data_IF_040123966180
#
_entry.id   IF_040123966180
#
_cell.length_a   1.000
_cell.length_b   1.000
_cell.length_c   1.000
_cell.angle_alpha   90.00
_cell.angle_beta   90.00
_cell.angle_gamma   90.00
#
_symmetry.space_group_name_H-M   'P 1'
#
loop_
_entity.id
_entity.type
_entity.pdbx_description
1 polymer ?
#
# COMPACT_ATOMS: atom_id res chain seq x y z
N UNK A 1 -7.70 5.99 -20.13
CA UNK A 1 -9.00 5.45 -19.27
C UNK A 1 -10.24 6.09 -20.57
N UNK A 2 -10.16 7.04 -20.86
CA UNK A 2 -11.17 7.67 -21.10
C UNK A 2 -12.02 7.01 -22.10
N UNK A 3 -10.94 6.36 -23.08
CA UNK A 3 -11.63 5.22 -23.93
C UNK A 3 -11.94 4.49 -23.88
N UNK A 4 -11.56 3.66 -22.59
CA UNK A 4 -11.79 2.07 -22.25
C UNK A 4 -13.26 2.16 -21.75
N UNK A 5 -14.20 3.22 -21.36
CA UNK A 5 -15.72 3.31 -20.67
C UNK A 5 -16.61 4.17 -22.09
N UNK A 6 -15.82 4.27 -22.82
CA UNK A 6 -16.40 5.10 -23.90
C UNK A 6 -16.58 3.68 -25.30
N UNK A 7 -16.16 2.52 -24.79
CA UNK A 7 -16.31 1.56 -25.59
C UNK A 7 -17.51 0.31 -24.95
N UNK A 8 -17.61 0.77 -23.60
CA UNK A 8 -18.98 -0.29 -23.06
C UNK A 8 -20.38 0.20 -22.70
N UNK A 9 -21.32 0.61 -23.83
CA UNK A 9 -22.74 0.82 -24.50
C UNK A 9 -22.64 2.08 -24.80
N UNK A 10 -23.49 1.81 -26.03
CA UNK A 10 -23.38 3.29 -26.91
C UNK A 10 -24.82 3.96 -26.23
N UNK A 11 -25.53 3.72 -25.58
CA UNK A 11 -26.94 3.87 -25.54
C UNK A 11 -26.93 5.45 -23.97
N UNK A 12 -25.69 5.59 -23.03
CA UNK A 12 -25.35 6.71 -22.01
C UNK A 12 -23.96 6.99 -22.52
N UNK A 13 -23.36 8.19 -23.25
CA UNK A 13 -22.04 8.38 -22.92
C UNK A 13 -22.00 9.16 -21.88
N UNK A 14 -20.69 8.60 -21.49
CA UNK A 14 -20.32 9.25 -19.80
C UNK A 14 -20.02 10.71 -19.86
N UNK A 15 -20.79 11.28 -19.11
CA UNK A 15 -20.24 13.17 -19.61
C UNK A 15 -19.17 13.09 -18.65
N UNK A 16 -17.63 12.96 -19.17
CA UNK A 16 -16.51 13.29 -18.44
C UNK A 16 -16.33 14.88 -18.55
N UNK A 17 -15.79 14.91 -17.31
CA UNK A 17 -15.66 16.58 -16.84
C UNK A 17 -16.94 17.64 -16.61
N UNK A 18 -18.05 17.01 -16.50
CA UNK A 18 -19.32 17.57 -16.22
C UNK A 18 -19.77 16.59 -15.10
N UNK A 19 -20.16 15.29 -15.13
CA UNK A 19 -20.56 14.37 -14.22
C UNK A 19 -19.87 13.29 -14.05
N UNK A 20 -18.46 12.83 -14.29
CA UNK A 20 -17.44 12.13 -13.87
C UNK A 20 -16.11 12.51 -14.11
N UNK A 21 -14.83 12.82 -13.39
CA UNK A 21 -13.75 12.69 -13.33
C UNK A 21 -12.91 11.84 -12.85
N UNK A 22 -11.97 11.69 -13.63
CA UNK A 22 -10.50 10.49 -13.13
C UNK A 22 -9.78 11.18 -13.36
N UNK A 23 -8.92 12.31 -11.95
CA UNK A 23 -7.52 13.05 -12.13
C UNK A 23 -7.12 12.64 -11.37
N UNK A 24 -5.75 13.49 -11.24
CA UNK A 24 -5.11 13.48 -10.17
C UNK A 24 -5.55 14.41 -9.43
N UNK A 25 -5.02 14.65 -7.75
CA UNK A 25 -5.56 15.37 -6.58
C UNK A 25 -5.21 16.96 -6.64
N UNK A 26 -4.39 17.01 -7.57
CA UNK A 26 -3.91 18.40 -7.46
C UNK A 26 -4.30 19.34 -8.52
N UNK A 27 -3.51 18.66 -9.96
CA UNK A 27 -4.28 19.47 -11.70
C UNK A 27 -3.33 20.87 -11.39
N UNK A 28 -3.83 21.80 -12.20
CA UNK A 28 -3.02 22.64 -12.84
C UNK A 28 -3.95 24.17 -12.90
N UNK A 29 -3.43 25.22 -12.76
CA UNK A 29 -4.15 26.52 -12.56
C UNK A 29 -5.13 26.52 -13.76
N UNK A 30 -4.48 26.46 -15.14
CA UNK A 30 -5.32 26.67 -16.54
C UNK A 30 -5.97 25.71 -16.80
N UNK A 31 -6.46 24.60 -16.12
CA UNK A 31 -7.43 23.93 -16.28
C UNK A 31 -7.92 23.15 -14.89
N UNK A 32 -9.12 23.82 -14.78
CA UNK A 32 -10.28 23.35 -13.46
C UNK A 32 -10.60 22.09 -13.34
N UNK A 33 -9.93 20.60 -14.54
CA UNK A 33 -10.91 19.54 -15.13
C UNK A 33 -9.26 18.73 -14.54
N UNK A 34 -7.88 19.28 -14.44
CA UNK A 34 -6.91 18.86 -14.45
C UNK A 34 -6.74 17.88 -13.19
N UNK A 35 -7.30 18.28 -12.08
CA UNK A 35 -7.38 17.66 -10.71
C UNK A 35 -8.72 18.22 -9.84
N UNK A 36 -8.65 17.77 -8.41
CA UNK A 36 -9.76 17.90 -7.60
C UNK A 36 -9.45 19.23 -6.85
N UNK A 37 -7.75 19.68 -6.64
CA UNK A 37 -7.69 21.01 -5.77
C UNK A 37 -8.06 22.02 -6.90
N UNK A 38 -7.44 21.48 -7.91
CA UNK A 38 -7.99 22.77 -9.50
C UNK A 38 -8.96 23.12 -9.18
N UNK A 39 -10.16 21.70 -9.32
CA UNK A 39 -11.77 22.05 -9.85
C UNK A 39 -12.81 22.55 -8.28
N UNK A 40 -11.95 22.17 -7.05
CA UNK A 40 -12.47 22.84 -6.33
C UNK A 40 -12.19 24.67 -6.22
N UNK A 41 -11.08 24.90 -6.84
CA UNK A 41 -10.95 26.50 -6.58
C UNK A 41 -11.37 26.95 -7.68
N UNK A 42 -12.02 26.40 -9.06
CA UNK A 42 -12.46 26.65 -9.69
C UNK A 42 -14.32 27.31 -9.42
N UNK A 43 -14.59 25.77 -8.88
CA UNK A 43 -15.86 25.78 -8.56
C UNK A 43 -16.32 27.04 -7.24
N UNK A 44 -15.45 27.31 -6.45
CA UNK A 44 -15.80 28.11 -5.34
C UNK A 44 -15.34 29.90 -5.96
N UNK A 45 -14.21 30.24 -7.08
CA UNK A 45 -13.63 31.03 -7.47
C UNK A 45 -12.52 31.82 -6.45
N UNK A 46 -11.93 30.73 -6.04
CA UNK A 46 -10.85 30.95 -4.96
C UNK A 46 -9.48 30.60 -5.60
N UNK A 47 -8.11 31.43 -5.15
CA UNK A 47 -7.21 31.51 -5.87
C UNK A 47 -6.69 29.99 -5.52
N UNK A 48 -5.67 29.56 -7.35
CA UNK A 48 -5.02 28.15 -7.20
C UNK A 48 -3.52 28.64 -6.39
N UNK A 49 -3.23 28.20 -5.41
CA UNK A 49 -1.61 28.68 -4.54
C UNK A 49 -0.98 27.26 -5.91
N UNK A 50 0.22 27.22 -5.91
CA UNK A 50 1.23 27.03 -6.23
C UNK A 50 2.26 26.23 -4.89
N UNK A 51 2.84 24.64 -4.93
CA UNK A 51 3.11 24.15 -4.07
C UNK A 51 4.47 25.05 -4.10
N UNK A 52 5.07 25.28 -3.11
CA UNK A 52 6.36 25.69 -2.53
C UNK A 52 7.33 25.35 -1.59
N UNK A 53 8.58 25.48 -1.01
CA UNK A 53 9.38 25.17 0.06
C UNK A 53 8.91 25.17 1.57
N UNK A 54 8.14 26.76 1.13
CA UNK A 54 7.40 27.48 2.27
C UNK A 54 6.25 27.25 2.44
N UNK A 55 5.19 26.62 1.37
CA UNK A 55 3.73 26.70 1.53
C UNK A 55 3.31 25.28 0.50
N UNK A 56 3.38 24.76 1.93
CA UNK A 56 3.33 22.73 1.27
C UNK A 56 1.86 22.56 1.76
N UNK A 57 1.85 21.06 1.35
CA UNK A 57 0.24 20.89 0.97
C UNK A 57 -0.67 20.84 2.24
N UNK A 58 -0.63 21.12 3.43
CA UNK A 58 -0.72 21.15 4.43
C UNK A 58 -1.26 22.91 4.85
N UNK A 59 -1.04 23.91 4.60
CA UNK A 59 -1.14 25.25 4.08
C UNK A 59 -2.16 25.53 3.39
N UNK A 60 -1.82 24.57 2.05
CA UNK A 60 -2.81 25.20 1.36
C UNK A 60 -3.75 24.56 1.10
N UNK A 61 -3.98 23.11 1.55
CA UNK A 61 -5.71 22.91 2.25
C UNK A 61 -6.27 23.36 3.16
N UNK A 62 -5.42 24.14 4.60
CA UNK A 62 -5.95 24.75 5.08
C UNK A 62 -6.47 26.29 4.78
N UNK A 63 -5.78 26.68 3.91
CA UNK A 63 -6.55 28.52 3.72
C UNK A 63 -7.59 28.30 2.49
N UNK A 64 -7.45 26.94 1.46
CA UNK A 64 -9.11 26.90 1.02
C UNK A 64 -9.94 26.24 1.51
N UNK A 65 -9.87 25.67 2.68
CA UNK A 65 -10.91 25.39 3.91
C UNK A 65 -11.52 26.24 4.69
N UNK A 66 -10.12 27.46 4.54
CA UNK A 66 -10.60 28.42 5.59
C UNK A 66 -11.44 29.18 4.67
N UNK A 67 -10.92 29.47 2.97
CA UNK A 67 -12.09 30.16 2.64
C UNK A 67 -13.31 30.45 2.16
N UNK A 68 -13.33 28.65 1.57
CA UNK A 68 -14.66 28.28 1.63
C UNK A 68 -15.51 28.06 2.66
N UNK A 69 -15.21 27.71 4.54
CA UNK A 69 -16.22 27.89 5.59
C UNK A 69 -16.65 29.59 5.46
N UNK A 70 -15.82 30.54 5.23
CA UNK A 70 -16.84 32.02 4.74
C UNK A 70 -17.69 32.44 3.81
N UNK A 71 -18.24 31.30 3.45
CA UNK A 71 -18.98 31.29 2.35
C UNK A 71 -19.95 31.72 2.50
N UNK A 72 -21.26 32.58 2.80
CA UNK A 72 -22.47 32.14 3.54
C UNK A 72 -23.26 30.88 3.18
N UNK A 73 -24.10 30.96 3.97
CA UNK A 73 -25.09 29.41 3.98
C UNK A 73 -25.87 28.83 2.57
N UNK A 74 -26.13 30.37 2.29
CA UNK A 74 -27.33 30.42 1.22
C UNK A 74 -26.45 30.51 -0.24
N UNK A 75 -25.79 30.67 -0.34
CA UNK A 75 -24.35 31.00 -1.43
C UNK A 75 -23.53 29.16 -1.78
N UNK A 76 -23.65 29.10 -0.71
CA UNK A 76 -22.60 27.32 -0.79
C UNK A 76 -23.18 26.29 -1.07
N UNK A 77 -22.51 25.82 -2.39
CA UNK A 77 -22.94 24.72 -2.78
C UNK A 77 -21.72 23.67 -2.49
N UNK A 78 -22.08 22.19 -2.65
CA UNK A 78 -21.70 21.29 -2.75
C UNK A 78 -20.43 21.16 -4.09
N UNK A 79 -19.66 20.62 -4.26
CA UNK A 79 -18.43 20.83 -5.37
C UNK A 79 -18.55 19.28 -6.03
N UNK A 80 -19.09 18.32 -5.06
CA UNK A 80 -19.18 17.11 -5.62
C UNK A 80 -20.06 16.25 -4.56
N UNK A 81 -21.15 15.23 -5.85
CA UNK A 81 -22.06 14.26 -4.79
C UNK A 81 -21.12 13.10 -4.03
N UNK A 82 -19.90 12.86 -4.66
CA UNK A 82 -19.48 11.29 -4.27
C UNK A 82 -18.05 11.73 -4.46
N UNK A 83 -17.05 11.72 -3.36
CA UNK A 83 -15.68 11.32 -4.07
C UNK A 83 -15.27 9.61 -3.67
N UNK A 84 -14.31 9.38 -4.83
CA UNK A 84 -13.66 7.94 -4.50
C UNK A 84 -11.77 8.52 -4.55
N UNK A 85 -11.32 8.11 -3.56
CA UNK A 85 -9.64 8.38 -2.94
C UNK A 85 -9.15 6.96 -3.24
N UNK A 86 -8.02 7.03 -3.96
CA UNK A 86 -6.95 6.17 -3.89
C UNK A 86 -5.83 6.06 -3.67
N UNK A 87 -4.85 6.18 -2.61
CA UNK A 87 -3.80 5.98 -2.07
C UNK A 87 -3.96 7.34 -0.95
N UNK A 88 -5.27 7.00 -0.04
CA UNK A 88 -5.39 8.17 0.80
C UNK A 88 -4.53 8.04 2.10
N UNK A 89 -3.62 7.37 1.74
CA UNK A 89 -2.24 7.57 2.68
C UNK A 89 -1.52 8.64 2.67
N UNK A 90 -1.13 8.90 1.29
CA UNK A 90 -0.50 9.91 0.58
C UNK A 90 -1.30 11.83 1.38
N UNK A 91 -2.49 11.81 1.56
CA UNK A 91 -2.88 12.70 1.98
C UNK A 91 -3.07 13.54 3.18
N UNK A 92 -3.07 14.32 3.61
CA UNK A 92 -2.82 15.24 5.16
C UNK A 92 -4.23 15.04 5.67
N UNK A 93 -4.34 15.85 6.97
CA UNK A 93 -5.56 15.49 7.50
C UNK A 93 -6.35 17.26 7.01
N UNK A 94 -5.80 17.58 6.59
CA UNK A 94 -6.46 19.12 6.22
C UNK A 94 -7.39 18.86 4.80
N UNK A 95 -6.64 17.94 4.07
CA UNK A 95 -7.24 17.52 2.93
C UNK A 95 -8.60 16.36 3.25
N UNK A 96 -8.81 15.60 3.92
CA UNK A 96 -9.74 14.99 4.47
C UNK A 96 -11.00 16.32 5.21
N UNK A 97 -10.60 16.82 5.86
CA UNK A 97 -11.51 18.52 6.20
C UNK A 97 -11.79 19.25 5.22
N UNK A 98 -11.58 19.39 4.62
CA UNK A 98 -11.62 20.15 2.88
C UNK A 98 -12.62 19.32 1.89
N UNK A 99 -12.30 18.09 1.95
CA UNK A 99 -13.57 17.46 1.10
C UNK A 99 -14.59 17.03 1.99
N UNK A 100 -14.62 16.97 3.23
CA UNK A 100 -15.92 16.87 3.84
C UNK A 100 -16.68 17.60 3.87
N UNK A 101 -16.21 18.83 3.93
CA UNK A 101 -16.81 20.26 3.61
C UNK A 101 -17.58 20.11 2.20
N UNK A 102 -16.84 19.78 1.16
CA UNK A 102 -17.57 20.10 0.06
C UNK A 102 -17.93 19.13 -0.51
N UNK A 103 -17.82 17.99 -0.11
CA UNK A 103 -18.84 16.14 -0.73
C UNK A 103 -20.25 16.59 -0.07
N UNK A 104 -21.30 16.52 -0.92
CA UNK A 104 -22.69 15.93 -0.22
C UNK A 104 -22.90 14.88 0.57
N UNK A 105 -22.55 13.67 -0.05
CA UNK A 105 -22.82 12.01 0.00
C UNK A 105 -21.75 11.73 1.20
N UNK A 106 -20.84 11.04 -0.02
CA UNK A 106 -20.26 10.01 0.43
C UNK A 106 -18.47 9.80 -0.16
N UNK A 107 -18.18 9.90 1.02
CA UNK A 107 -16.28 9.79 0.34
C UNK A 107 -16.18 8.29 0.48
N UNK A 108 -15.56 7.69 -0.57
CA UNK A 108 -14.45 6.59 -0.33
C UNK A 108 -13.11 6.78 -0.39
N UNK A 109 -12.30 6.63 0.59
CA UNK A 109 -11.03 6.63 0.58
C UNK A 109 -10.80 5.06 0.65
N UNK A 110 -9.48 4.48 0.21
CA UNK A 110 -8.83 3.27 -0.05
C UNK A 110 -7.37 3.61 -0.06
N UNK A 111 -6.78 2.86 0.98
CA UNK A 111 -5.15 3.29 1.12
C UNK A 111 -4.55 1.64 1.60
N UNK A 112 -3.16 2.25 1.27
CA UNK A 112 -2.08 0.82 2.39
C UNK A 112 -2.13 1.74 4.12
N UNK A 113 -2.66 0.70 4.86
CA UNK A 113 -2.53 0.98 6.50
C UNK A 113 -0.60 0.60 6.90
N UNK A 114 -0.15 -0.03 6.14
CA UNK A 114 1.38 -0.08 6.66
C UNK A 114 1.98 1.23 5.90
N UNK A 115 1.72 1.61 4.34
CA UNK A 115 2.84 2.78 4.35
C UNK A 115 2.80 3.83 5.43
N UNK A 116 1.58 4.11 6.46
CA UNK A 116 1.23 5.39 6.98
C UNK A 116 1.79 4.78 8.66
N UNK A 117 1.83 3.50 8.82
CA UNK A 117 2.07 3.01 10.32
C UNK A 117 3.27 3.95 11.01
N UNK A 118 3.86 4.94 10.17
CA UNK A 118 4.60 5.54 11.49
C UNK A 118 4.82 7.13 11.05
N UNK A 119 3.77 7.11 9.70
CA UNK A 119 3.69 8.76 9.59
C UNK A 119 3.26 9.51 11.28
N UNK A 120 4.50 10.36 10.97
CA UNK A 120 3.91 11.52 12.39
C UNK A 120 2.83 12.56 12.30
N UNK A 121 1.78 11.37 12.63
CA UNK A 121 0.96 12.19 12.98
C UNK A 121 0.16 12.81 13.81
N UNK A 122 0.15 14.10 14.10
CA UNK A 122 -0.52 15.23 15.26
C UNK A 122 -1.58 14.04 15.76
N UNK A 123 -1.62 13.72 17.10
CA UNK A 123 -1.95 13.06 17.88
C UNK A 123 -3.77 13.17 18.32
N UNK A 124 -4.36 13.84 16.72
CA UNK A 124 -5.97 14.22 16.39
C UNK A 124 -5.97 13.73 14.98
N UNK A 125 -5.56 12.61 14.25
CA UNK A 125 -5.64 12.39 12.85
C UNK A 125 -6.25 10.80 13.66
N UNK A 126 -7.67 10.87 13.69
CA UNK A 126 -8.65 9.56 13.26
C UNK A 126 -8.30 9.39 12.34
N UNK A 127 -7.34 8.69 11.76
CA UNK A 127 -7.48 7.20 10.67
C UNK A 127 -8.28 6.40 11.17
N UNK A 128 -9.71 6.43 10.73
CA UNK A 128 -10.48 5.84 11.27
C UNK A 128 -10.43 4.81 9.63
N UNK A 129 -9.89 3.89 9.76
CA UNK A 129 -10.06 2.44 9.19
C UNK A 129 -11.29 1.69 9.63
N UNK A 130 -12.66 1.91 8.58
CA UNK A 130 -13.75 1.40 8.43
C UNK A 130 -13.96 -0.02 8.70
N UNK A 131 -13.04 -0.47 7.02
CA UNK A 131 -13.04 -1.43 6.68
C UNK A 131 -11.90 -1.97 6.85
N UNK A 132 -11.22 -3.14 7.33
CA UNK A 132 -9.57 -3.66 6.76
C UNK A 132 -9.78 -4.95 5.76
N UNK A 133 -8.77 -5.12 4.62
CA UNK A 133 -8.48 -6.04 4.21
C UNK A 133 -7.69 -6.98 3.96
N UNK A 134 -7.73 -8.21 4.99
CA UNK A 134 -6.97 -8.97 5.14
C UNK A 134 -5.85 -9.51 4.24
N UNK A 135 -6.41 -9.85 2.99
CA UNK A 135 -5.94 -10.55 1.57
C UNK A 135 -4.72 -9.76 0.65
N UNK A 136 -4.02 -9.55 0.53
CA UNK A 136 -3.35 -9.65 -0.74
C UNK A 136 -3.30 -10.86 -1.69
N UNK A 137 -3.37 -10.36 -2.76
CA UNK A 137 -3.44 -11.13 -4.21
C UNK A 137 -2.72 -10.77 -4.83
N UNK A 138 -1.85 -9.93 -4.69
CA UNK A 138 -0.77 -9.16 -5.69
C UNK A 138 0.79 -9.85 -5.93
N UNK A 139 0.73 -10.18 -4.04
CA UNK A 139 2.44 -10.02 -4.08
C UNK A 139 2.13 -11.73 -3.03
N UNK A 140 3.57 -11.98 -3.24
CA UNK A 140 3.53 -13.61 -2.53
C UNK A 140 3.42 -13.31 -0.77
N UNK A 141 2.70 -13.96 -0.08
CA UNK A 141 2.43 -13.98 1.31
C UNK A 141 3.94 -14.09 1.92
N UNK A 142 5.03 -14.91 1.11
CA UNK A 142 6.10 -14.68 2.35
C UNK A 142 7.09 -13.53 1.59
N UNK A 143 7.12 -13.06 0.56
CA UNK A 143 7.25 -11.95 0.28
C UNK A 143 6.72 -10.38 1.16
N UNK A 144 5.59 -10.27 1.63
CA UNK A 144 4.64 -9.53 2.22
C UNK A 144 4.91 -9.67 3.77
N UNK A 145 5.14 -11.00 4.59
CA UNK A 145 5.69 -11.52 5.40
C UNK A 145 6.98 -10.14 6.12
N UNK A 146 7.91 -10.90 5.11
CA UNK A 146 9.16 -10.59 4.79
C UNK A 146 9.36 -8.90 5.19
N UNK A 147 8.47 -8.48 4.28
CA UNK A 147 8.72 -6.87 4.35
C UNK A 147 7.95 -5.92 5.36
N UNK A 148 6.82 -6.59 5.94
CA UNK A 148 6.23 -6.14 7.24
C UNK A 148 7.24 -6.65 8.24
N UNK A 149 7.91 -7.75 8.21
CA UNK A 149 8.88 -7.79 9.21
C UNK A 149 10.20 -6.84 9.84
N UNK A 150 10.89 -6.91 8.69
CA UNK A 150 12.06 -5.40 8.38
C UNK A 150 11.30 -4.00 8.90
N UNK A 151 10.14 -3.62 8.52
CA UNK A 151 9.32 -2.31 8.40
C UNK A 151 8.83 -2.30 10.02
N UNK A 152 8.77 -3.26 10.52
CA UNK A 152 8.29 -3.37 11.99
C UNK A 152 9.61 -3.68 13.19
N UNK A 153 10.71 -4.16 12.47
CA UNK A 153 11.69 -4.66 13.38
C UNK A 153 11.27 -6.00 14.15
N UNK A 154 10.01 -6.54 13.26
CA UNK A 154 10.22 -8.02 14.05
C UNK A 154 11.49 -8.56 14.13
N UNK A 155 12.46 -8.54 13.24
CA UNK A 155 13.59 -9.75 13.18
C UNK A 155 15.13 -8.96 14.08
N UNK A 156 14.83 -7.72 14.73
CA UNK A 156 16.03 -7.03 15.31
C UNK A 156 15.74 -7.43 17.10
N UNK A 157 16.79 -6.78 17.36
CA UNK A 157 17.01 -7.17 19.21
C UNK A 157 15.24 -6.55 19.80
N UNK A 158 15.45 -4.73 19.08
CA UNK A 158 14.35 -4.04 19.42
C UNK A 158 13.83 -3.98 18.43
N UNK A 159 12.05 -3.82 18.61
CA UNK A 159 11.43 -3.46 17.81
C UNK A 159 10.80 -2.17 17.75
N UNK A 160 10.62 -1.90 16.30
CA UNK A 160 10.08 -0.40 15.86
C UNK A 160 8.44 -0.07 16.70
N UNK A 161 7.89 -1.15 15.90
CA UNK A 161 6.38 -1.54 16.41
C UNK A 161 6.06 -2.62 17.31
N UNK A 162 5.47 -2.65 17.57
CA UNK A 162 4.07 -3.95 18.19
C UNK A 162 2.92 -4.00 18.04
N UNK A 163 1.72 -4.82 17.67
CA UNK A 163 0.75 -4.99 17.92
C UNK A 163 0.20 -5.64 19.27
N UNK A 164 -1.18 -5.31 19.17
CA UNK A 164 -1.69 -6.60 20.35
C UNK A 164 -2.29 -7.43 19.54
N UNK A 165 -2.78 -8.30 20.47
CA UNK A 165 -3.76 -10.08 19.27
C UNK A 165 -4.82 -9.42 18.22
N UNK A 166 -5.30 -8.58 18.84
CA UNK A 166 -6.58 -8.30 17.97
C UNK A 166 -6.09 -7.15 16.68
N UNK A 167 -5.16 -6.56 16.98
CA UNK A 167 -4.88 -5.67 16.03
C UNK A 167 -3.81 -6.78 14.50
N UNK A 168 -2.79 -7.85 15.24
CA UNK A 168 -2.65 -8.81 14.35
C UNK A 168 -3.77 -9.33 13.55
N UNK A 169 -4.78 -9.98 14.72
CA UNK A 169 -5.71 -10.70 13.46
C UNK A 169 -6.40 -9.41 12.43
N UNK A 170 -6.61 -8.40 12.78
CA UNK A 170 -7.35 -7.20 11.99
C UNK A 170 -6.22 -7.17 10.35
N UNK A 171 -5.16 -7.04 11.06
CA UNK A 171 -3.75 -6.81 9.73
C UNK A 171 -3.72 -8.21 9.04
N UNK A 172 -4.47 -9.22 9.22
CA UNK A 172 -4.67 -10.72 8.32
C UNK A 172 -3.39 -11.70 8.79
N UNK A 173 -3.26 -11.60 9.92
CA UNK A 173 -2.26 -12.67 10.79
C UNK A 173 -2.87 -13.22 12.18
N UNK A 174 -2.64 -14.45 11.81
CA UNK A 174 -2.74 -15.73 13.03
C UNK A 174 -1.68 -15.41 13.67
N UNK A 175 -1.70 -15.98 15.29
CA UNK A 175 -0.71 -15.99 16.13
C UNK A 175 -1.00 -16.81 16.97
N UNK A 176 0.01 -17.98 17.02
CA UNK A 176 0.51 -19.04 18.03
C UNK A 176 1.21 -18.50 18.89
N UNK A 177 0.53 -19.05 20.06
CA UNK A 177 1.64 -19.02 21.46
C UNK A 177 3.12 -19.76 21.66
N UNK A 178 4.09 -19.96 21.33
CA UNK A 178 4.77 -21.21 21.53
C UNK A 178 5.34 -21.34 22.50
N UNK A 179 5.79 -20.20 23.39
CA UNK A 179 6.29 -19.80 24.89
C UNK A 179 6.02 -18.42 25.65
N UNK A 180 6.24 -18.23 26.84
CA UNK A 180 5.90 -16.97 27.34
C UNK A 180 6.59 -15.42 26.71
N UNK A 181 7.68 -16.28 25.96
CA UNK A 181 8.40 -14.84 25.46
C UNK A 181 8.22 -14.71 23.58
N UNK A 182 7.83 -16.26 23.06
CA UNK A 182 7.90 -16.12 21.78
C UNK A 182 6.47 -16.32 20.88
N UNK A 183 6.06 -15.81 20.09
CA UNK A 183 4.76 -16.15 19.34
C UNK A 183 5.70 -15.92 17.82
N UNK A 184 4.42 -16.77 17.56
CA UNK A 184 4.41 -17.33 15.88
C UNK A 184 3.35 -16.27 14.91
N UNK A 185 3.96 -15.77 13.90
CA UNK A 185 3.27 -14.95 13.04
C UNK A 185 2.93 -15.72 11.56
N UNK A 186 1.39 -16.23 11.55
CA UNK A 186 1.46 -16.60 10.12
C UNK A 186 0.18 -15.84 9.59
N UNK A 187 0.43 -15.88 7.72
CA UNK A 187 -1.17 -15.46 6.69
C UNK A 187 -1.41 -16.61 6.50
N UNK A 188 -3.05 -16.50 5.68
CA UNK A 188 -3.76 -17.85 5.58
C UNK A 188 -2.67 -17.57 3.62
N UNK A 189 -2.24 -19.14 3.04
CA UNK A 189 -1.80 -18.68 1.84
C UNK A 189 -2.69 -18.47 0.84
N UNK A 190 -2.37 -17.91 -0.65
CA UNK A 190 -3.17 -17.57 -1.04
C UNK A 190 -3.28 -18.45 -2.50
N UNK A 191 -4.35 -18.90 -2.84
CA UNK A 191 -4.12 -20.25 -3.89
C UNK A 191 -3.97 -19.70 -5.45
N UNK A 192 -3.17 -18.63 -5.66
CA UNK A 192 -2.02 -17.55 -6.84
C UNK A 192 -0.80 -18.41 -6.92
N UNK A 193 -0.10 -18.76 -5.49
CA UNK A 193 0.84 -19.38 -5.09
C UNK A 193 0.84 -20.64 -4.52
N UNK A 194 0.40 -21.67 -5.22
CA UNK A 194 -0.04 -23.00 -5.06
C UNK A 194 1.27 -23.52 -4.34
N UNK A 195 1.40 -24.44 -2.95
CA UNK A 195 1.97 -25.02 -2.33
C UNK A 195 3.38 -25.63 -3.40
N UNK A 196 3.40 -25.74 -4.43
CA UNK A 196 4.11 -26.76 -5.48
C UNK A 196 4.80 -26.19 -6.16
N UNK A 197 5.42 -24.43 -6.25
CA UNK A 197 6.33 -23.66 -6.31
C UNK A 197 7.38 -23.46 -5.47
N UNK A 198 8.51 -24.24 -5.26
CA UNK A 198 9.39 -24.06 -4.58
C UNK A 198 10.68 -22.86 -5.14
N UNK A 199 9.72 -21.86 -4.83
CA UNK A 199 10.89 -20.81 -5.90
C UNK A 199 10.69 -19.44 -4.32
N UNK A 200 12.13 -18.88 -4.28
CA UNK A 200 12.20 -17.85 -3.58
C UNK A 200 11.61 -16.58 -3.81
N UNK A 201 10.69 -16.05 -3.09
CA UNK A 201 9.76 -14.74 -3.21
C UNK A 201 10.47 -13.89 -2.93
N UNK A 202 11.92 -14.01 -2.35
CA UNK A 202 12.83 -13.14 -1.71
C UNK A 202 14.13 -13.34 -1.60
N UNK A 203 15.19 -12.78 -2.28
CA UNK A 203 16.24 -12.96 -1.89
C UNK A 203 17.45 -11.82 -1.40
N UNK A 204 18.28 -12.23 -0.74
CA UNK A 204 19.18 -11.21 -0.08
C UNK A 204 20.30 -10.94 -0.38
N UNK A 205 20.98 -10.26 -1.12
CA UNK A 205 22.24 -9.84 -1.58
C UNK A 205 23.64 -9.05 -1.03
N UNK A 206 24.63 -9.56 0.09
CA UNK A 206 25.26 -8.49 0.36
C UNK A 206 26.36 -8.01 -0.53
N UNK A 207 25.78 -7.48 -1.35
CA UNK A 207 26.60 -6.66 -2.34
C UNK A 207 25.94 -5.39 -3.47
N UNK A 208 26.18 -4.56 -3.11
CA UNK A 208 25.43 -3.15 -3.82
C UNK A 208 25.88 -3.04 -4.94
N UNK A 209 26.61 -3.43 -5.47
CA UNK A 209 27.80 -3.08 -6.60
C UNK A 209 27.25 -2.76 -7.67
N UNK A 210 27.39 -2.01 -8.47
CA UNK A 210 26.83 -2.25 -10.29
C UNK A 210 27.51 -3.31 -10.82
N UNK A 211 28.36 -3.96 -10.70
CA UNK A 211 28.41 -5.16 -10.85
C UNK A 211 27.82 -6.36 -10.32
N UNK A 212 27.40 -6.50 -9.54
CA UNK A 212 26.32 -7.44 -8.47
C UNK A 212 25.16 -7.14 -9.06
N UNK A 213 24.45 -5.75 -9.66
CA UNK A 213 23.39 -5.57 -9.96
C UNK A 213 23.75 -5.98 -11.25
N UNK A 214 23.80 -5.78 -12.41
CA UNK A 214 24.46 -6.22 -13.73
C UNK A 214 24.36 -8.40 -13.78
N UNK A 215 25.24 -8.44 -12.93
CA UNK A 215 24.95 -9.96 -12.66
C UNK A 215 23.97 -10.52 -12.35
N UNK A 216 22.80 -10.04 -11.53
CA UNK A 216 21.33 -10.31 -11.37
C UNK A 216 20.13 -9.55 -12.51
N UNK A 217 20.58 -8.79 -12.92
CA UNK A 217 19.62 -8.81 -14.55
C UNK A 217 19.75 -9.65 -14.89
N UNK A 218 21.01 -10.20 -15.61
CA UNK A 218 21.55 -11.54 -16.10
C UNK A 218 21.09 -12.98 -15.83
N UNK A 219 21.33 -13.13 -14.24
CA UNK A 219 20.89 -13.86 -13.73
C UNK A 219 19.63 -14.31 -13.95
N UNK A 220 18.28 -13.29 -13.84
CA UNK A 220 16.69 -12.92 -14.04
C UNK A 220 16.68 -13.18 -15.09
N UNK A 221 17.19 -12.84 -16.68
CA UNK A 221 16.77 -12.74 -17.91
C UNK A 221 17.48 -14.81 -18.17
N UNK A 222 18.44 -15.42 -17.73
CA UNK A 222 18.55 -16.84 -17.69
C UNK A 222 17.70 -17.92 -16.94
N UNK A 223 17.29 -17.42 -15.83
CA UNK A 223 16.38 -18.00 -15.30
C UNK A 223 15.24 -18.58 -15.66
N UNK A 224 15.01 -17.00 -16.48
CA UNK A 224 13.10 -16.97 -16.93
C UNK A 224 13.54 -16.36 -18.30
N UNK A 225 13.15 -17.46 -19.80
CA UNK A 225 13.89 -17.33 -20.87
C UNK A 225 12.54 -15.99 -21.48
N UNK A 226 11.48 -16.24 -20.82
CA UNK A 226 10.08 -15.37 -20.99
C UNK A 226 10.24 -13.80 -20.88
N UNK A 227 11.26 -13.38 -19.87
CA UNK A 227 10.95 -12.22 -18.82
C UNK A 227 11.22 -10.96 -20.12
N UNK A 228 10.61 -9.72 -20.19
CA UNK A 228 10.86 -8.50 -20.72
C UNK A 228 11.24 -8.19 -19.94
N UNK A 229 12.20 -7.12 -20.97
CA UNK A 229 12.92 -5.90 -19.71
C UNK A 229 12.36 -4.90 -19.17
N UNK A 230 11.09 -4.84 -19.76
CA UNK A 230 10.09 -3.98 -19.11
C UNK A 230 10.07 -4.39 -18.01
N UNK A 231 10.15 -5.47 -17.51
CA UNK A 231 9.42 -6.82 -16.37
C UNK A 231 10.77 -6.08 -15.31
N UNK A 232 11.79 -5.96 -15.73
CA UNK A 232 12.46 -5.65 -14.51
C UNK A 232 12.81 -4.09 -14.34
N UNK A 233 12.78 -4.24 -12.87
CA UNK A 233 13.32 -2.92 -11.86
C UNK A 233 14.23 -2.48 -11.37
N UNK A 234 14.91 -1.98 -11.25
CA UNK A 234 16.22 -1.65 -10.23
C UNK A 234 15.84 -0.27 -9.67
N UNK A 235 15.74 -0.21 -8.23
CA UNK A 235 14.83 0.41 -7.38
C UNK A 235 16.02 1.33 -6.27
N UNK A 236 16.48 1.87 -6.45
CA UNK A 236 17.25 2.83 -5.15
C UNK A 236 16.25 3.18 -4.13
N UNK A 237 16.77 2.69 -2.68
CA UNK A 237 15.67 3.33 -1.63
C UNK A 237 16.18 4.18 -1.09
N UNK A 238 17.34 4.59 -1.13
CA UNK A 238 18.33 5.55 -0.23
C UNK A 238 18.26 7.13 -0.72
N UNK A 239 17.78 8.01 -0.24
CA UNK A 239 17.29 9.43 -0.89
C UNK A 239 18.91 10.13 -0.68
N UNK A 240 19.81 9.52 -1.03
CA UNK A 240 21.03 10.33 -0.88
C UNK A 240 21.46 11.36 -2.62
N UNK A 241 22.03 12.18 -2.25
CA UNK A 241 22.32 13.41 -3.54
C UNK A 241 22.96 12.90 -4.24
N UNK A 242 24.04 11.52 -4.03
CA UNK A 242 24.74 11.13 -5.54
C UNK A 242 24.14 10.27 -6.44
N UNK A 243 22.50 10.22 -5.38
CA UNK A 243 21.62 8.48 -6.26
C UNK A 243 21.73 8.43 -8.16
N UNK A 244 21.17 9.81 -8.28
CA UNK A 244 21.57 10.46 -9.64
C UNK A 244 22.33 10.17 -10.48
N UNK A 245 23.40 10.66 -10.05
CA UNK A 245 25.09 9.96 -10.39
C UNK A 245 25.42 8.34 -10.53
N UNK A 246 25.01 7.37 -9.61
CA UNK A 246 25.01 6.52 -9.57
C UNK A 246 23.93 5.59 -10.58
N UNK A 247 22.82 5.91 -10.67
CA UNK A 247 21.91 5.61 -11.68
C UNK A 247 22.14 5.81 -12.81
N UNK A 248 23.20 6.43 -13.15
CA UNK A 248 23.75 7.08 -14.48
C UNK A 248 24.63 6.18 -14.88
N UNK A 249 25.77 6.11 -14.01
CA UNK A 249 26.63 4.89 -13.40
C UNK A 249 26.14 3.80 -14.36
N UNK A 250 25.05 3.19 -13.50
CA UNK A 250 24.93 1.73 -13.62
C UNK A 250 24.52 1.78 -15.13
N UNK A 251 23.37 3.08 -15.47
CA UNK A 251 22.94 2.87 -16.55
C UNK A 251 24.00 2.71 -17.82
N UNK A 252 24.99 3.34 -17.70
CA UNK A 252 25.74 3.00 -18.45
C UNK A 252 26.69 1.54 -18.92
N UNK A 253 26.64 1.48 -17.47
CA UNK A 253 27.09 0.20 -16.89
C UNK A 253 26.36 -1.25 -18.16
N UNK A 254 25.05 -1.28 -17.55
CA UNK A 254 24.18 -2.02 -18.34
C UNK A 254 24.01 -1.84 -20.03
N UNK A 255 24.36 -0.81 -20.49
CA UNK A 255 24.61 -0.59 -21.91
C UNK A 255 26.06 -1.53 -22.09
N UNK A 256 27.16 -1.18 -21.83
CA UNK A 256 28.30 -1.50 -22.40
C UNK A 256 28.30 -3.06 -21.75
N UNK A 257 28.12 -3.66 -20.99
CA UNK A 257 28.30 -4.61 -20.15
C UNK A 257 27.56 -6.03 -20.63
N UNK A 258 26.18 -5.38 -20.61
CA UNK A 258 24.62 -6.59 -21.14
C UNK A 258 24.40 -5.96 -22.58
N UNK A 259 24.43 -5.03 -23.21
CA UNK A 259 24.22 -4.68 -24.22
C UNK A 259 22.81 -4.23 -24.22
N UNK A 260 22.41 -3.85 -23.28
CA UNK A 260 20.56 -3.93 -22.73
C UNK A 260 20.23 -1.81 -22.73
N UNK A 261 19.08 -1.77 -23.23
CA UNK A 261 18.76 0.16 -23.06
C UNK A 261 17.38 -0.33 -21.36
N UNK A 262 17.59 0.87 -21.55
CA UNK A 262 16.80 1.31 -19.55
C UNK A 262 16.53 2.83 -19.88
N UNK A 263 15.09 2.78 -19.04
CA UNK A 263 14.47 4.28 -19.10
C UNK A 263 14.51 4.61 -17.59
N UNK A 264 15.09 5.67 -17.19
CA UNK A 264 15.61 6.46 -16.24
C UNK A 264 13.89 6.92 -15.75
N UNK A 265 13.92 6.37 -14.43
CA UNK A 265 11.83 6.53 -13.92
C UNK A 265 11.53 8.41 -13.65
N UNK A 266 12.97 8.52 -13.54
CA UNK A 266 13.13 9.99 -12.41
C UNK A 266 12.44 11.26 -13.87
N UNK A 267 13.01 10.66 -15.39
CA UNK A 267 13.05 11.39 -16.46
C UNK A 267 11.58 11.19 -16.92
N UNK A 268 11.28 10.02 -17.14
CA UNK A 268 10.29 9.27 -17.79
C UNK A 268 9.85 8.56 -17.03
N UNK A 269 8.59 8.71 -16.64
CA UNK A 269 7.44 7.61 -16.05
C UNK A 269 6.51 6.95 -16.29
N UNK A 270 7.28 6.32 -17.40
CA UNK A 270 6.75 5.30 -18.28
C UNK A 270 7.38 4.06 -18.19
N UNK A 271 7.13 2.88 -18.32
CA UNK A 271 7.51 1.78 -18.83
C UNK A 271 7.39 1.08 -20.03
N UNK A 272 8.63 0.73 -20.64
CA UNK A 272 8.91 0.03 -21.80
C UNK A 272 8.82 -1.35 -21.89
N UNK A 273 8.51 -2.11 -22.89
CA UNK A 273 8.89 -3.88 -22.76
C UNK A 273 10.19 -4.35 -22.80
N UNK A 274 10.92 -3.37 -23.90
CA UNK A 274 12.45 -3.68 -24.29
C UNK A 274 13.35 -2.42 -23.33
N UNK A 275 13.01 -2.11 -22.41
CA UNK A 275 14.23 -1.44 -22.06
C UNK A 275 13.93 -1.65 -20.43
N UNK A 276 15.10 -1.92 -18.94
CA UNK A 276 15.18 -2.09 -17.84
C UNK A 276 14.60 -1.02 -17.05
N UNK A 277 13.74 -0.81 -15.78
CA UNK A 277 13.35 0.53 -15.53
C UNK A 277 14.46 0.74 -14.31
N UNK A 278 15.09 1.43 -14.56
CA UNK A 278 15.64 1.95 -12.95
C UNK A 278 15.31 3.66 -12.30
N UNK A 279 15.00 3.78 -11.35
CA UNK A 279 14.43 4.50 -10.73
C UNK A 279 15.02 4.59 -8.87
N UNK A 280 14.10 5.60 -8.60
CA UNK A 280 14.13 6.01 -6.87
C UNK A 280 13.11 5.47 -6.45
N UNK A 281 12.82 5.12 -4.90
CA UNK A 281 11.52 5.07 -4.39
C UNK A 281 10.49 5.95 -4.63
N UNK A 282 10.64 7.22 -4.60
CA UNK A 282 10.20 8.32 -5.55
C UNK A 282 9.34 8.32 -5.83
N UNK A 283 9.61 7.56 -7.33
CA UNK A 283 9.26 8.29 -8.92
C UNK A 283 8.82 6.67 -9.34
N UNK A 284 8.57 5.46 -8.31
CA UNK A 284 7.91 4.25 -8.99
C UNK A 284 6.98 3.75 -7.92
N UNK A 285 6.38 5.00 -7.60
CA UNK A 285 5.11 4.96 -6.67
C UNK A 285 4.14 4.57 -8.42
N UNK A 286 3.18 3.69 -7.93
CA UNK A 286 1.95 3.71 -8.86
C UNK A 286 2.32 2.36 -9.89
N UNK A 287 3.65 1.91 -10.25
CA UNK A 287 4.38 1.18 -11.01
C UNK A 287 4.76 -0.45 -10.00
N UNK A 288 4.73 -1.51 -10.79
CA UNK A 288 4.61 -2.51 -10.30
C UNK A 288 5.20 -3.75 -11.45
N UNK A 289 6.19 -4.44 -10.79
CA UNK A 289 6.82 -5.46 -11.92
C UNK A 289 6.81 -6.72 -11.19
N UNK A 290 7.23 -7.95 -12.09
CA UNK A 290 7.54 -9.47 -11.88
C UNK A 290 9.13 -9.24 -10.82
N UNK A 291 9.99 -8.78 -11.71
CA UNK A 291 11.28 -8.66 -10.54
C UNK A 291 11.55 -7.13 -10.27
N UNK A 292 11.92 -7.34 -9.38
CA UNK A 292 12.25 -5.77 -8.37
C UNK A 292 13.55 -6.31 -7.67
N UNK A 293 14.87 -5.25 -7.65
CA UNK A 293 16.28 -5.43 -7.07
C UNK A 293 15.84 -4.26 -6.52
N UNK A 294 15.77 -4.40 -4.89
CA UNK A 294 16.14 -2.89 -4.44
C UNK A 294 17.51 -2.80 -3.51
N UNK A 295 18.28 -1.71 -3.96
CA UNK A 295 18.78 -1.22 -3.59
C UNK A 295 19.52 -0.17 -2.44
N UNK A 296 19.91 -1.02 -1.45
CA UNK A 296 20.20 -0.39 -0.19
C UNK A 296 21.38 -0.32 0.45
N UNK A 297 21.66 1.13 -0.08
CA UNK A 297 23.13 1.31 0.38
C UNK A 297 23.72 1.51 1.83
N UNK A 298 23.13 2.34 2.48
CA UNK A 298 22.83 2.40 3.80
C UNK A 298 21.79 2.03 4.53
N UNK A 299 21.70 1.25 5.69
CA UNK A 299 21.44 1.50 6.74
C UNK A 299 20.63 2.41 7.40
N UNK A 300 18.99 2.71 7.40
CA UNK A 300 19.01 3.45 8.64
C UNK A 300 17.65 3.06 9.43
N UNK A 301 17.93 3.30 10.56
CA UNK A 301 16.82 2.91 11.77
C UNK A 301 15.68 3.87 11.25
N UNK A 302 15.31 5.05 10.69
CA UNK A 302 14.46 5.70 10.72
C UNK A 302 13.19 5.15 10.11
N UNK A 303 12.00 5.60 10.62
CA UNK A 303 10.69 4.83 9.90
C UNK A 303 10.58 5.06 8.49
N UNK A 304 10.49 6.28 8.16
CA UNK A 304 10.68 6.91 6.41
C UNK A 304 11.63 5.58 5.36
N UNK A 305 12.78 5.98 5.77
CA UNK A 305 13.30 4.47 5.14
C UNK A 305 12.86 2.82 5.54
N UNK A 306 12.27 2.97 6.29
CA UNK A 306 11.57 1.36 6.56
C UNK A 306 10.28 1.12 5.78
N UNK A 307 9.54 2.13 5.78
CA UNK A 307 8.35 2.01 4.94
C UNK A 307 8.49 2.41 3.16
N UNK A 308 10.00 2.88 3.09
CA UNK A 308 10.39 3.19 1.61
C UNK A 308 10.52 1.49 1.37
N UNK A 309 11.33 0.92 1.87
CA UNK A 309 11.85 -0.42 1.91
C UNK A 309 10.60 -1.62 1.72
N UNK A 310 9.76 -1.40 2.56
CA UNK A 310 8.45 -1.84 2.53
C UNK A 310 7.56 -2.06 1.41
N UNK A 311 7.56 -0.40 0.79
CA UNK A 311 6.98 -0.24 -0.26
C UNK A 311 7.63 -0.69 -1.60
N UNK A 312 9.27 -0.90 -1.63
CA UNK A 312 9.65 -1.21 -2.38
C UNK A 312 9.78 -2.83 -2.65
N UNK A 313 10.08 -3.70 -2.15
CA UNK A 313 9.84 -4.60 -1.54
C UNK A 313 8.89 -5.34 -2.52
N UNK A 314 7.57 -4.60 -1.68
CA UNK A 314 6.16 -5.35 -1.61
C UNK A 314 5.50 -4.62 -3.51
N UNK A 315 6.63 -3.89 -4.37
CA UNK A 315 6.21 -3.66 -5.33
C UNK A 315 6.90 -4.99 -6.40
N UNK A 316 7.38 -6.08 -6.32
CA UNK A 316 7.36 -7.15 -7.11
C UNK A 316 6.41 -8.53 -6.49
N UNK A 317 5.76 -8.51 -7.65
CA UNK A 317 4.63 -9.64 -7.63
C UNK A 317 5.26 -11.24 -8.02
N UNK A 318 6.79 -11.26 -8.63
CA UNK A 318 7.37 -12.50 -8.31
C UNK A 318 8.30 -12.75 -7.52
N UNK A 319 9.42 -11.99 -7.61
CA UNK A 319 10.18 -11.72 -6.94
C UNK A 319 11.53 -10.58 -6.75
N UNK A 320 11.27 -10.43 -5.32
CA UNK A 320 12.16 -9.05 -4.77
C UNK A 320 13.80 -9.40 -4.46
N UNK A 321 15.01 -9.33 -5.20
CA UNK A 321 16.26 -8.96 -4.55
C UNK A 321 16.32 -7.71 -3.66
N UNK A 322 16.78 -7.81 -2.45
CA UNK A 322 17.38 -6.72 -2.07
C UNK A 322 18.85 -6.68 -1.50
N UNK A 323 19.44 -5.98 -2.51
CA UNK A 323 20.87 -5.70 -2.46
C UNK A 323 20.87 -4.88 -1.08
N UNK A 324 22.24 -5.35 -0.43
CA UNK A 324 22.32 -4.18 0.95
C UNK A 324 23.68 -4.54 1.66
N UNK A 325 24.57 -3.33 2.32
CA UNK A 325 25.84 -3.53 2.97
C UNK A 325 25.20 -2.94 3.88
N UNK A 326 26.04 -3.59 5.00
CA UNK A 326 26.56 -3.19 6.40
C UNK A 326 25.14 -3.16 7.35
N UNK A 327 24.12 -4.10 7.34
CA UNK A 327 22.94 -3.69 7.70
C UNK A 327 23.79 -4.78 9.43
N UNK A 328 23.29 -4.16 10.48
CA UNK A 328 23.83 -4.34 11.92
C UNK A 328 23.18 -5.93 11.91
N UNK A 329 22.23 -5.93 11.94
CA UNK A 329 21.10 -7.21 12.21
C UNK A 329 21.13 -8.28 11.32
N UNK A 330 21.77 -8.18 10.32
CA UNK A 330 21.95 -9.29 9.09
C UNK A 330 21.65 -10.63 8.76
N UNK A 331 22.00 -10.90 10.13
CA UNK A 331 22.10 -12.50 10.69
C UNK A 331 20.63 -12.80 11.14
N UNK A 332 20.28 -11.74 11.99
CA UNK A 332 18.87 -12.24 12.55
C UNK A 332 17.88 -11.81 11.38
N UNK A 333 17.99 -10.95 10.45
CA UNK A 333 17.15 -10.96 9.16
C UNK A 333 17.53 -12.28 8.41
N UNK A 334 18.11 -12.59 7.84
CA UNK A 334 18.43 -13.97 7.10
C UNK A 334 17.90 -15.20 7.92
N UNK A 335 18.00 -15.21 8.91
CA UNK A 335 17.07 -16.13 9.64
C UNK A 335 15.72 -16.17 9.76
N UNK A 336 15.08 -14.75 10.05
CA UNK A 336 13.74 -14.72 9.72
C UNK A 336 13.70 -14.99 8.28
N UNK A 337 13.87 -14.71 7.08
CA UNK A 337 13.81 -15.06 5.79
C UNK A 337 14.02 -16.77 5.85
N UNK A 338 14.54 -17.23 6.12
CA UNK A 338 14.36 -18.68 5.81
C UNK A 338 13.77 -19.52 6.76
N UNK A 339 13.12 -18.61 7.70
CA UNK A 339 11.91 -19.29 8.97
C UNK A 339 10.44 -19.52 7.40
N UNK A 340 10.44 -17.62 7.11
CA UNK A 340 9.25 -17.35 6.10
C UNK A 340 9.67 -18.69 5.03
N UNK A 341 10.40 -18.99 4.75
CA UNK A 341 10.60 -19.70 3.56
C UNK A 341 10.38 -21.20 3.83
N UNK A 342 10.82 -21.73 5.11
CA UNK A 342 10.64 -23.04 4.82
C UNK A 342 9.00 -22.77 6.18
N UNK A 343 8.62 -22.43 6.62
CA UNK A 343 7.46 -22.58 7.54
C UNK A 343 6.56 -21.50 7.68
N UNK A 344 6.56 -20.90 6.39
CA UNK A 344 5.41 -20.05 5.84
C UNK A 344 5.27 -19.04 7.05
N UNK A 345 6.45 -18.71 8.39
CA UNK A 345 5.82 -17.93 9.31
C UNK A 345 6.75 -17.48 10.44
N UNK A 346 6.95 -16.19 10.72
CA UNK A 346 7.76 -15.15 11.27
C UNK A 346 7.65 -15.92 12.83
N UNK A 347 8.82 -16.29 13.02
CA UNK A 347 9.15 -16.19 15.01
C UNK A 347 9.16 -14.95 15.19
N UNK A 348 8.71 -14.34 16.37
CA UNK A 348 9.41 -13.64 17.03
C UNK A 348 9.09 -13.27 18.44
N UNK A 349 10.26 -12.73 18.93
CA UNK A 349 10.16 -12.51 20.59
C UNK A 349 9.41 -11.55 20.89
N UNK A 350 8.53 -11.48 21.92
CA UNK A 350 7.66 -10.25 22.16
C UNK A 350 8.82 -9.00 22.80
N UNK A 351 8.45 -8.03 22.89
CA UNK A 351 9.19 -6.54 23.32
C UNK A 351 8.82 -6.99 24.69
N UNK A 352 9.66 -6.46 25.60
CA UNK A 352 9.97 -6.11 27.14
C UNK A 352 8.86 -4.91 27.48
N UNK A 353 8.46 -5.03 28.53
CA UNK A 353 7.41 -3.77 29.50
C UNK A 353 8.25 -2.39 29.02
N UNK A 354 9.24 -2.20 29.12
CA UNK A 354 9.60 -0.82 29.00
C UNK A 354 9.97 -0.09 27.57
N UNK A 355 10.21 -1.69 26.57
CA UNK A 355 10.26 -1.16 25.22
C UNK A 355 8.66 -1.28 24.99
N UNK A 356 7.84 -2.11 25.06
CA UNK A 356 6.23 -1.58 25.09
C UNK A 356 5.93 -0.29 25.26
N UNK A 357 6.45 0.14 26.27
CA UNK A 357 6.27 1.36 26.86
C UNK A 357 6.71 2.45 25.98
N UNK A 358 7.93 2.67 25.69
CA UNK A 358 8.71 3.13 24.66
C UNK A 358 8.01 3.22 23.41
N UNK A 359 7.31 2.25 22.63
CA UNK A 359 6.91 1.77 21.22
C UNK A 359 5.46 3.21 21.28
N UNK A 360 4.73 2.85 22.35
CA UNK A 360 3.31 3.26 22.73
C UNK A 360 3.83 4.93 22.74
N UNK A 361 4.59 5.35 23.71
CA UNK A 361 4.72 6.81 23.38
C UNK A 361 5.27 7.65 22.29
N UNK A 362 5.87 6.42 21.23
CA UNK A 362 6.62 7.23 20.33
C UNK A 362 5.32 7.40 18.54
N UNK A 363 4.32 5.83 19.10
CA UNK A 363 3.84 5.66 18.04
C UNK A 363 2.10 5.56 18.39
N UNK A 364 1.33 5.83 18.65
CA UNK A 364 -0.47 5.75 19.25
C UNK A 364 -1.39 6.23 17.40
N UNK A 365 -0.47 5.45 16.47
CA UNK A 365 -0.84 6.19 15.22
C UNK A 365 -2.28 5.25 14.18
N UNK A 366 -2.39 4.08 14.79
CA UNK A 366 -3.87 2.93 14.01
C UNK A 366 -4.52 2.87 15.31
N UNK A 367 -5.62 4.02 14.90
CA UNK A 367 -6.96 3.62 15.56
C UNK A 367 -7.83 2.55 15.12
N UNK A 368 -6.72 1.49 14.56
CA UNK A 368 -7.76 -0.31 14.32
C UNK A 368 -8.75 -0.70 15.06
N UNK A 369 -8.98 0.11 16.67
CA UNK A 369 -9.97 -0.39 17.43
C UNK A 369 -11.57 -0.03 17.10
N UNK A 370 -11.71 0.83 16.33
CA UNK A 370 -12.67 0.19 14.88
C UNK A 370 -12.82 -0.16 14.08
N UNK A 371 -11.79 -0.83 13.58
CA UNK A 371 -11.77 -1.35 11.96
C UNK A 371 -12.59 -2.37 12.06
N UNK A 372 -13.97 -2.17 11.56
CA UNK A 372 -14.41 -4.20 11.33
C UNK A 372 -13.81 -4.98 10.00
N UNK A 373 -13.80 -5.60 10.17
CA UNK A 373 -13.61 -7.03 9.01
C UNK A 373 -14.69 -7.39 8.43
N UNK A 374 -14.68 -7.48 7.10
CA UNK A 374 -15.97 -8.04 6.51
C UNK A 374 -16.25 -9.29 6.89
N UNK A 375 -16.00 -9.99 7.78
CA UNK A 375 -16.66 -10.72 8.22
C UNK A 375 -17.89 -10.31 9.31
N UNK A 376 -17.34 -9.41 10.24
CA UNK A 376 -17.75 -8.63 11.27
C UNK A 376 -19.00 -8.29 10.51
N UNK A 377 -19.20 -7.33 9.59
CA UNK A 377 -20.07 -6.52 8.85
C UNK A 377 -21.36 -7.26 8.66
N UNK A 378 -20.62 -8.98 8.40
CA UNK A 378 -21.40 -9.99 7.92
C UNK A 378 -22.14 -10.55 9.36
N UNK A 379 -21.50 -10.39 10.04
CA UNK A 379 -22.32 -10.68 11.61
C UNK A 379 -23.06 -9.73 12.59
N UNK A 380 -22.87 -8.76 11.78
CA UNK A 380 -23.81 -7.10 12.12
C UNK A 380 -24.94 -7.51 11.37
N UNK A 381 -24.66 -7.50 9.55
CA UNK A 381 -26.09 -7.82 8.87
C UNK A 381 -26.82 -9.39 9.21
N UNK A 382 -26.40 -10.15 9.67
CA UNK A 382 -27.28 -11.52 10.08
C UNK A 382 -27.71 -11.20 11.71
N UNK A 383 -26.86 -10.46 12.72
CA UNK A 383 -27.55 -9.86 13.80
C UNK A 383 -28.88 -9.15 13.30
N UNK A 384 -28.99 -8.53 12.32
CA UNK A 384 -30.59 -7.63 12.15
C UNK A 384 -31.10 -7.98 11.60
N UNK A 385 -30.89 -9.13 10.82
CA UNK A 385 -31.93 -10.20 10.20
C UNK A 385 -32.43 -11.18 10.97
N UNK A 386 -32.39 -10.75 12.49
CA UNK A 386 -33.03 -11.58 13.33
C UNK A 386 -31.64 -13.63 13.62
N UNK A 387 -30.35 -13.62 13.04
CA UNK A 387 -29.74 -14.83 13.32
C UNK A 387 -28.80 -14.26 14.25
N UNK A 388 -29.50 -15.01 15.15
CA UNK A 388 -28.81 -15.11 16.67
C UNK A 388 -27.55 -15.86 17.38
N UNK A 389 -28.10 -17.10 16.27
CA UNK A 389 -26.95 -18.39 16.90
C UNK A 389 -26.26 -18.49 16.22
N UNK A 390 -24.65 -18.58 16.62
CA UNK A 390 -23.34 -18.48 16.30
C UNK A 390 -23.19 -19.50 15.24
N UNK A 391 -23.62 -20.81 15.16
CA UNK A 391 -23.56 -21.95 14.64
C UNK A 391 -23.82 -21.71 13.16
N UNK A 392 -25.52 -21.01 13.27
CA UNK A 392 -26.23 -20.39 11.99
C UNK A 392 -25.35 -19.94 11.50
N UNK A 393 -24.50 -18.84 11.91
CA UNK A 393 -23.79 -17.18 11.15
C UNK A 393 -22.64 -17.93 10.47
N UNK A 394 -22.26 -19.22 10.87
CA UNK A 394 -21.07 -19.62 10.44
C UNK A 394 -21.29 -20.32 8.91
N UNK A 395 -22.49 -21.32 9.20
CA UNK A 395 -23.05 -21.97 8.02
C UNK A 395 -23.54 -21.11 7.22
N UNK A 396 -24.55 -19.86 7.22
CA UNK A 396 -24.87 -19.04 6.27
C UNK A 396 -23.94 -18.64 5.74
N UNK A 397 -22.47 -17.84 6.26
CA UNK A 397 -21.13 -17.52 5.65
C UNK A 397 -20.72 -18.38 4.49
N UNK A 398 -20.74 -19.77 5.14
CA UNK A 398 -19.59 -20.72 4.42
C UNK A 398 -20.56 -20.98 2.71
N UNK A 399 -22.37 -21.29 2.95
CA UNK A 399 -23.06 -21.18 2.30
C UNK A 399 -22.94 -20.00 1.25
N UNK A 400 -23.01 -18.56 1.88
CA UNK A 400 -22.53 -17.49 1.00
C UNK A 400 -21.11 -17.72 0.16
N UNK A 401 -19.77 -18.10 0.89
CA UNK A 401 -18.61 -18.23 0.06
C UNK A 401 -18.67 -19.43 -0.87
N UNK A 402 -19.78 -20.16 -0.72
CA UNK A 402 -20.03 -20.95 -1.64
C UNK A 402 -20.91 -20.65 -3.00
N UNK A 403 -21.06 -20.09 -2.68
CA UNK A 403 -22.50 -19.49 -3.70
C UNK A 403 -22.76 -18.79 -4.81
N UNK A 404 -20.75 -18.66 -5.53
CA UNK A 404 -20.64 -17.99 -6.78
C UNK A 404 -21.27 -16.26 -7.06
N UNK A 405 -21.78 -15.97 -6.00
CA UNK A 405 -22.45 -14.88 -5.66
C UNK A 405 -20.49 -13.97 -5.02
N UNK A 406 -20.90 -12.34 -6.09
CA UNK A 406 -20.13 -11.45 -5.48
C UNK A 406 -19.96 -11.05 -4.08
N UNK A 407 -18.71 -10.94 -3.41
CA UNK A 407 -18.80 -10.95 -2.00
C UNK A 407 -18.70 -9.56 -1.16
N UNK A 408 -20.14 -9.29 -1.44
CA UNK A 408 -20.13 -7.71 -1.42
C UNK A 408 -21.51 -7.38 -0.21
N UNK A 409 -21.59 -6.82 0.89
CA UNK A 409 -22.45 -6.73 1.90
C UNK A 409 -24.03 -6.81 1.42
N UNK A 410 -24.04 -6.07 -0.12
CA UNK A 410 -25.11 -5.72 -0.44
C UNK A 410 -25.92 -7.37 -1.14
N UNK A 411 -24.87 -7.68 -1.75
CA UNK A 411 -25.24 -9.19 -2.25
C UNK A 411 -25.57 -10.43 -0.98
N UNK A 412 -24.57 -10.56 0.41
CA UNK A 412 -25.16 -10.67 1.33
C UNK A 412 -26.09 -11.03 2.22
N UNK A 413 -26.47 -9.45 2.21
CA UNK A 413 -28.02 -9.16 2.34
C UNK A 413 -28.98 -9.91 1.86
N UNK A 414 -28.96 -9.75 0.81
CA UNK A 414 -29.65 -10.53 -0.37
C UNK A 414 -30.15 -12.28 -0.13
N UNK A 415 -28.37 -12.71 -0.33
CA UNK A 415 -28.31 -13.79 0.32
C UNK A 415 -29.39 -14.39 1.34
N UNK A 416 -28.76 -13.64 2.47
CA UNK A 416 -29.32 -14.31 3.97
C UNK A 416 -30.96 -14.08 3.59
N UNK A 417 -31.25 -12.58 3.10
CA UNK A 417 -33.19 -12.84 2.96
C UNK A 417 -33.82 -14.07 1.86
N UNK A 418 -32.62 -14.33 1.34
CA UNK A 418 -33.20 -16.22 0.06
C UNK A 418 -32.98 -17.43 1.33
N UNK A 419 -32.42 -17.34 2.27
CA UNK A 419 -31.51 -18.18 3.26
C UNK A 419 -32.56 -18.49 4.79
N UNK A 420 -33.53 -17.28 4.70
CA UNK A 420 -34.24 -17.42 5.78
C UNK A 420 -34.67 -18.77 6.37
N UNK A 421 -35.34 -19.27 5.59
CA UNK A 421 -35.94 -20.87 5.81
C UNK A 421 -35.16 -22.16 6.52
N UNK A 422 -33.81 -21.41 6.13
CA UNK A 422 -32.68 -22.70 6.64
C UNK A 422 -32.21 -22.51 8.13
N UNK A 423 -32.70 -21.68 9.12
CA UNK A 423 -32.21 -21.60 10.58
C UNK A 423 -33.19 -21.17 11.31
#
# INVERSE_FOLDING_TARGET
MPNFFDFMRVDKQIKWNEKLWVSHAWGSQGNPNSGLYALICDFYQLPFHRYSRFFGYKEIFAELLENIRKIPKEEFKFCLDYLLIDESQDFPKEFFELIELVVKKKIYAAGDVFQNIFAKTDSNTKNIVDINLRQCYRTDPRTLMFAHGLELGLFELEKLQWFSNEQWKLLGYEIKKNNKRTITLTRTPNIRFSEEENYESVKLVEDTSEEKICELVNQIRVENETVKLGEIAIIFVNQKTDIFQRMDSLTNRILMDLNLDVVRGYEEKQTYENKIYVTNANNVKGLEFPFVICVVDDFSADYQFRSSLYTMITRSFLRSYILLNNWPELSSIKKGLMKINADREIEVSKPNRDQLATIKRKINLLNLSNAKSIGELFDEELVKKGVLKETSKQKIKELFKHSGLTYTLGEFSRFVDSVKNLY
#
